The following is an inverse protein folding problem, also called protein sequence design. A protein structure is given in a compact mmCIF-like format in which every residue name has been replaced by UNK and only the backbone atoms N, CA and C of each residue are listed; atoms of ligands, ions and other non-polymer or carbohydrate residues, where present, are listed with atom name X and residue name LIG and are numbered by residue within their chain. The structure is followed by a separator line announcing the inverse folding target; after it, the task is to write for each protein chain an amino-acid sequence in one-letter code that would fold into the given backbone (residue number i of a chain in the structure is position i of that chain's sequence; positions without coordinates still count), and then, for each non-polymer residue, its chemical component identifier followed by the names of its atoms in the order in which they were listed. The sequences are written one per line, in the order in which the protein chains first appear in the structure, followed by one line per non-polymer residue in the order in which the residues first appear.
data_IF_855864370673
#
_entry.id   IF_855864370673
#
_cell.length_a   1.000
_cell.length_b   1.000
_cell.length_c   1.000
_cell.angle_alpha   90.00
_cell.angle_beta   90.00
_cell.angle_gamma   90.00
#
_symmetry.space_group_name_H-M   'P 1'
#
loop_
_entity.id
_entity.type
_entity.pdbx_description
1 polymer ?
#
# COMPACT_ATOMS: atom_id res chain seq x y z
N UNK A 1 -23.10 6.33 -1.04
CA UNK A 1 -24.41 6.71 -0.40
C UNK A 1 -25.04 6.87 -1.33
N UNK A 2 -26.42 7.14 -0.55
CA UNK A 2 -27.35 7.97 -2.35
C UNK A 2 -26.89 9.16 -2.55
N UNK A 3 -26.38 10.56 -1.62
CA UNK A 3 -25.94 11.68 -2.44
C UNK A 3 -24.90 11.19 -3.28
N UNK A 4 -23.79 10.10 -3.20
CA UNK A 4 -22.93 10.16 -4.27
C UNK A 4 -23.66 9.50 -5.30
N UNK A 5 -24.91 8.90 -5.27
CA UNK A 5 -25.48 8.30 -6.64
C UNK A 5 -25.85 9.40 -7.23
N UNK A 6 -26.80 10.29 -6.83
CA UNK A 6 -27.58 11.28 -7.27
C UNK A 6 -26.21 12.26 -8.34
N UNK A 7 -25.40 12.16 -7.49
CA UNK A 7 -24.02 13.32 -7.93
C UNK A 7 -23.25 12.22 -8.94
N UNK A 8 -23.49 10.96 -9.56
CA UNK A 8 -23.37 10.47 -9.96
C UNK A 8 -23.95 10.29 -11.30
N UNK A 9 -25.17 10.38 -11.20
CA UNK A 9 -25.99 10.17 -12.33
C UNK A 9 -25.76 11.46 -13.05
N UNK A 10 -25.65 13.22 -12.24
CA UNK A 10 -24.83 14.46 -13.09
C UNK A 10 -24.43 14.42 -13.81
N UNK A 11 -23.47 13.37 -13.69
CA UNK A 11 -22.16 13.70 -14.93
C UNK A 11 -22.26 12.31 -16.06
N UNK A 12 -22.92 11.28 -15.66
CA UNK A 12 -22.79 10.16 -16.55
C UNK A 12 -23.74 10.42 -17.57
N UNK A 13 -24.84 10.78 -17.16
CA UNK A 13 -25.80 11.08 -18.29
C UNK A 13 -26.93 9.75 -18.62
N UNK A 14 -26.78 9.28 -17.83
CA UNK A 14 -27.68 7.85 -18.28
C UNK A 14 -28.95 7.63 -18.03
N UNK A 15 -29.98 7.89 -18.67
CA UNK A 15 -31.89 7.48 -18.69
C UNK A 15 -31.98 6.47 -17.60
N UNK A 16 -31.47 5.46 -18.36
CA UNK A 16 -31.84 3.95 -17.66
C UNK A 16 -31.85 3.64 -15.92
N UNK A 17 -30.29 4.20 -15.53
CA UNK A 17 -30.44 4.70 -14.43
C UNK A 17 -30.77 5.95 -13.79
N UNK A 18 -31.51 6.31 -14.01
CA UNK A 18 -32.73 7.66 -12.90
C UNK A 18 -33.60 7.13 -12.91
N UNK A 19 -34.27 5.76 -12.97
CA UNK A 19 -35.19 4.92 -12.40
C UNK A 19 -35.25 5.15 -10.95
N UNK A 20 -36.45 5.22 -10.51
CA UNK A 20 -36.98 5.09 -9.13
C UNK A 20 -36.63 3.88 -8.28
N UNK A 21 -36.64 2.83 -8.57
CA UNK A 21 -35.84 1.68 -8.09
C UNK A 21 -34.51 1.83 -7.86
N UNK A 22 -33.68 2.81 -8.11
CA UNK A 22 -32.52 2.82 -7.85
C UNK A 22 -31.91 4.20 -6.51
N UNK A 23 -33.37 4.69 -6.32
CA UNK A 23 -33.02 5.33 -5.29
C UNK A 23 -32.39 5.31 -4.13
N UNK A 24 -32.69 3.43 -3.35
CA UNK A 24 -32.24 2.80 -2.00
C UNK A 24 -30.88 2.31 -2.48
N UNK A 25 -30.05 2.02 -2.13
CA UNK A 25 -28.38 1.19 -2.06
C UNK A 25 -28.92 -0.08 -1.95
N UNK A 26 -30.33 -0.74 -1.02
CA UNK A 26 -30.00 -1.97 -1.50
C UNK A 26 -30.67 -2.26 -2.87
N UNK A 27 -31.50 -1.78 -3.44
CA UNK A 27 -31.86 -2.23 -4.77
C UNK A 27 -31.07 -1.64 -6.00
N UNK A 28 -30.30 -0.63 -5.62
CA UNK A 28 -28.96 -1.00 -6.42
C UNK A 28 -27.94 -1.90 -6.71
N UNK A 29 -28.00 -2.47 -5.20
CA UNK A 29 -26.84 -3.70 -4.93
C UNK A 29 -27.58 -5.11 -5.81
N UNK A 30 -28.83 -5.02 -6.23
CA UNK A 30 -29.50 -5.95 -6.04
C UNK A 30 -30.05 -5.77 -7.65
N UNK A 31 -29.24 -4.84 -8.43
CA UNK A 31 -29.35 -4.73 -10.08
C UNK A 31 -27.58 -4.60 -10.16
N UNK A 32 -26.68 -4.54 -9.40
CA UNK A 32 -25.54 -4.21 -9.36
C UNK A 32 -24.88 -4.35 -10.92
N UNK A 33 -25.01 -5.55 -11.33
CA UNK A 33 -24.12 -6.48 -13.03
C UNK A 33 -24.94 -5.39 -14.05
N UNK A 34 -26.84 -4.73 -13.97
CA UNK A 34 -27.22 -3.95 -14.54
C UNK A 34 -26.41 -2.66 -14.94
N UNK A 35 -26.22 -2.07 -13.59
CA UNK A 35 -25.53 -0.42 -13.28
C UNK A 35 -24.66 -0.74 -13.74
N UNK A 36 -23.81 -1.90 -13.64
CA UNK A 36 -22.18 -2.14 -14.10
C UNK A 36 -22.14 -2.08 -15.84
N UNK A 37 -23.14 -2.63 -16.14
CA UNK A 37 -23.20 -2.68 -17.50
C UNK A 37 -23.21 -1.71 -18.18
N UNK A 38 -24.38 -0.77 -17.95
CA UNK A 38 -24.68 0.72 -18.33
C UNK A 38 -23.45 1.76 -17.79
N UNK A 39 -22.78 1.76 -16.93
CA UNK A 39 -21.72 2.25 -16.42
C UNK A 39 -20.64 1.89 -17.72
N UNK A 40 -20.34 1.00 -17.85
CA UNK A 40 -19.24 0.28 -18.54
C UNK A 40 -19.08 0.67 -20.22
N UNK A 41 -20.45 1.17 -20.39
CA UNK A 41 -20.74 1.68 -21.65
C UNK A 41 -20.13 2.77 -21.89
N UNK A 42 -20.56 4.11 -21.19
CA UNK A 42 -20.33 5.16 -21.19
C UNK A 42 -18.45 5.48 -20.90
N UNK A 43 -18.32 4.66 -19.70
CA UNK A 43 -17.04 4.73 -18.84
C UNK A 43 -15.54 4.73 -20.25
N UNK A 44 -16.24 3.62 -21.04
CA UNK A 44 -15.24 3.61 -22.36
C UNK A 44 -14.64 4.46 -23.07
N UNK A 45 -16.33 5.61 -23.32
CA UNK A 45 -15.78 6.43 -24.11
C UNK A 45 -14.63 7.84 -24.45
N UNK A 46 -14.33 8.01 -22.89
CA UNK A 46 -13.17 8.85 -22.38
C UNK A 46 -12.12 8.17 -22.32
N UNK A 47 -11.27 9.27 -21.73
CA UNK A 47 -9.70 7.58 -20.88
C UNK A 47 -10.26 8.29 -19.56
N UNK A 48 -9.72 7.59 -18.43
CA UNK A 48 -10.09 7.59 -17.54
C UNK A 48 -9.54 8.92 -16.77
N UNK A 49 -8.52 9.80 -17.27
CA UNK A 49 -8.58 11.26 -16.90
C UNK A 49 -9.23 11.95 -16.72
N UNK A 50 -10.54 11.98 -17.95
CA UNK A 50 -11.27 12.85 -18.17
C UNK A 50 -12.43 12.57 -16.95
N UNK A 51 -13.16 11.25 -16.86
CA UNK A 51 -13.94 10.66 -16.10
C UNK A 51 -13.49 10.82 -14.62
N UNK A 52 -12.25 10.90 -14.28
CA UNK A 52 -11.54 11.24 -12.70
C UNK A 52 -12.03 12.49 -12.86
N UNK A 53 -11.35 13.53 -13.32
CA UNK A 53 -11.72 15.32 -13.68
C UNK A 53 -13.38 15.25 -12.86
N UNK A 54 -13.90 15.14 -13.87
CA UNK A 54 -15.44 15.20 -14.04
C UNK A 54 -16.09 14.56 -12.99
N UNK A 55 -15.86 13.47 -12.51
CA UNK A 55 -16.79 12.84 -11.01
C UNK A 55 -15.80 13.34 -9.90
N UNK A 56 -14.38 14.27 -10.16
CA UNK A 56 -14.27 15.01 -8.25
C UNK A 56 -14.78 15.81 -8.31
N UNK A 57 -15.02 16.57 -9.67
CA UNK A 57 -15.97 18.32 -9.67
C UNK A 57 -17.05 18.07 -9.02
N UNK A 58 -17.33 16.43 -9.31
CA UNK A 58 -18.93 16.21 -8.96
C UNK A 58 -19.18 15.63 -7.48
N UNK A 59 -17.79 15.60 -6.75
CA UNK A 59 -17.88 15.02 -5.26
C UNK A 59 -18.11 14.08 -5.10
N UNK A 60 -17.86 13.32 -6.44
CA UNK A 60 -18.01 11.64 -6.73
C UNK A 60 -16.48 10.79 -6.18
N UNK A 61 -16.91 9.91 -4.93
CA UNK A 61 -15.36 9.40 -4.52
C UNK A 61 -14.52 8.87 -5.58
N UNK A 62 -13.67 8.68 -6.54
CA UNK A 62 -13.06 8.15 -7.73
C UNK A 62 -11.62 8.24 -7.07
N UNK A 63 -10.64 7.19 -8.21
CA UNK A 63 -9.54 7.24 -8.36
C UNK A 63 -9.13 6.40 -9.39
N UNK A 64 -7.64 6.85 -10.06
CA UNK A 64 -7.35 6.09 -10.55
C UNK A 64 -6.56 4.38 -10.61
N UNK A 65 -6.74 3.59 -11.21
CA UNK A 65 -6.29 2.12 -11.32
C UNK A 65 -4.38 2.36 -11.33
N UNK A 66 -3.68 2.35 -10.41
CA UNK A 66 -1.96 3.11 -10.48
C UNK A 66 -1.63 1.77 -10.58
N UNK A 67 -0.69 1.41 -11.46
CA UNK A 67 0.70 0.37 -11.44
C UNK A 67 1.58 0.64 -10.38
N UNK A 68 2.65 -0.16 -10.44
CA UNK A 68 2.88 -0.46 -8.79
C UNK A 68 4.43 0.85 -8.76
N UNK A 69 4.74 1.19 -10.09
CA UNK A 69 5.87 2.12 -10.56
C UNK A 69 4.86 3.68 -9.86
N UNK A 70 4.28 3.79 -10.37
CA UNK A 70 2.94 4.96 -10.33
C UNK A 70 2.63 5.28 -8.61
N UNK A 71 2.03 3.70 -8.27
CA UNK A 71 1.96 3.91 -6.44
C UNK A 71 3.04 4.18 -5.77
N UNK A 72 3.81 3.68 -6.29
CA UNK A 72 5.75 4.25 -5.38
C UNK A 72 5.96 5.59 -6.01
N UNK A 73 5.57 6.02 -6.77
CA UNK A 73 5.88 7.62 -7.30
C UNK A 73 4.65 8.21 -6.66
N UNK A 74 3.65 8.48 -6.23
CA UNK A 74 2.67 9.08 -5.95
C UNK A 74 3.25 10.29 -4.99
N UNK A 75 2.68 11.55 -5.50
CA UNK A 75 3.39 12.65 -4.03
C UNK A 75 2.69 12.54 -3.05
N UNK A 76 1.57 11.86 -2.54
CA UNK A 76 1.51 11.40 -1.23
C UNK A 76 2.01 10.48 -0.49
N UNK A 77 2.08 9.74 -1.34
CA UNK A 77 3.55 8.14 -1.01
C UNK A 77 4.83 8.99 -0.67
N UNK A 78 5.87 9.71 -1.54
CA UNK A 78 6.52 10.65 -1.24
C UNK A 78 7.01 10.94 0.21
N UNK A 79 5.45 12.35 0.05
CA UNK A 79 5.28 13.12 1.31
C UNK A 79 5.56 12.61 2.36
N UNK A 80 4.69 11.15 2.30
CA UNK A 80 4.39 10.81 3.81
C UNK A 80 5.92 10.07 3.69
N UNK A 81 6.88 9.95 3.27
CA UNK A 81 7.90 8.74 3.85
C UNK A 81 7.31 7.53 3.60
N UNK A 82 6.58 6.82 2.88
CA UNK A 82 6.27 5.76 2.50
C UNK A 82 6.44 4.72 2.32
N UNK A 83 7.68 5.29 1.52
CA UNK A 83 8.77 4.68 0.91
C UNK A 83 9.77 5.07 0.97
N UNK A 84 11.24 4.37 2.03
CA UNK A 84 12.00 4.78 2.79
C UNK A 84 13.80 4.18 1.96
N UNK A 85 14.67 4.69 1.52
CA UNK A 85 15.74 4.85 1.39
C UNK A 85 16.51 3.92 2.67
N UNK A 86 17.75 3.00 2.54
CA UNK A 86 18.16 2.35 3.60
C UNK A 86 19.34 1.60 2.52
N UNK A 87 21.10 2.21 3.15
CA UNK A 87 21.85 1.63 2.68
C UNK A 87 22.02 0.08 3.08
N UNK A 88 22.36 -0.81 2.37
CA UNK A 88 22.18 -2.30 2.04
C UNK A 88 24.09 -2.18 2.98
N UNK A 89 24.54 -3.49 3.50
CA UNK A 89 25.91 -3.73 3.54
C UNK A 89 26.73 -4.37 2.52
N UNK A 90 25.88 -5.17 1.38
CA UNK A 90 26.29 -5.42 0.17
C UNK A 90 26.69 -4.19 -0.67
N UNK A 91 26.55 -3.20 -0.54
CA UNK A 91 27.09 -2.11 -1.12
C UNK A 91 24.95 -1.29 -2.31
N UNK A 92 25.76 -0.42 -2.17
CA UNK A 92 24.20 0.61 -3.05
C UNK A 92 22.83 0.62 -1.53
N UNK A 93 21.94 1.31 -1.92
CA UNK A 93 20.40 1.78 -1.50
C UNK A 93 19.46 1.67 -1.85
N UNK A 94 18.92 0.85 -1.10
CA UNK A 94 17.44 -0.10 -1.69
C UNK A 94 16.41 0.63 -1.04
N UNK A 95 15.17 1.17 -1.94
CA UNK A 95 13.83 1.57 -1.66
C UNK A 95 13.21 0.40 -0.55
N UNK A 96 12.73 0.65 0.62
CA UNK A 96 11.55 -0.49 1.27
C UNK A 96 10.28 0.40 1.66
N UNK A 97 9.47 -0.33 1.77
CA UNK A 97 7.73 0.32 2.91
C UNK A 97 8.23 1.24 3.82
N UNK A 98 7.89 2.08 4.17
CA UNK A 98 7.93 2.95 5.77
C UNK A 98 7.03 2.42 6.18
N UNK A 99 6.92 3.31 7.66
CA UNK A 99 5.95 2.63 8.26
C UNK A 99 4.49 3.80 8.23
N UNK A 100 3.41 3.01 7.77
CA UNK A 100 2.47 3.65 7.49
C UNK A 100 1.40 4.73 8.44
N UNK A 101 2.03 4.49 9.67
CA UNK A 101 1.50 5.36 10.89
C UNK A 101 1.82 6.32 11.01
N UNK A 102 1.44 7.82 11.26
CA UNK A 102 2.20 8.83 11.40
C UNK A 102 1.71 9.42 12.43
N UNK A 103 2.68 9.50 13.79
CA UNK A 103 2.27 9.72 14.80
C UNK A 103 3.13 11.68 15.11
N UNK A 104 2.22 12.34 15.49
CA UNK A 104 3.01 13.87 15.69
C UNK A 104 3.73 13.81 17.17
N UNK A 105 3.22 13.28 17.53
CA UNK A 105 4.13 12.98 19.45
C UNK A 105 5.82 13.02 19.07
N UNK A 106 5.92 11.92 18.11
CA UNK A 106 7.16 11.20 17.52
C UNK A 106 7.55 11.19 16.44
N UNK A 107 8.79 11.58 15.90
CA UNK A 107 8.79 11.13 14.11
C UNK A 107 10.48 10.36 14.08
N UNK A 108 10.38 9.23 15.35
CA UNK A 108 11.15 8.25 15.97
C UNK A 108 11.80 7.07 14.69
N UNK A 109 10.90 6.84 13.06
CA UNK A 109 11.08 5.77 12.41
C UNK A 109 12.19 5.67 12.05
N UNK A 110 13.08 4.43 12.68
CA UNK A 110 14.50 4.06 12.05
C UNK A 110 14.02 2.65 11.29
N UNK A 111 15.07 2.60 10.60
CA UNK A 111 14.94 1.42 9.33
C UNK A 111 16.57 1.21 9.14
N UNK A 112 16.60 0.01 9.03
CA UNK A 112 17.92 -1.08 9.14
C UNK A 112 18.01 -1.70 7.53
N UNK A 113 18.80 -2.06 6.87
CA UNK A 113 18.93 -3.31 5.96
C UNK A 113 18.50 -4.98 6.93
N UNK A 114 18.01 -5.60 6.24
CA UNK A 114 17.82 -6.66 6.56
C UNK A 114 19.27 -7.52 7.16
N UNK A 115 19.68 -8.00 8.59
CA UNK A 115 21.02 -8.60 8.26
C UNK A 115 21.10 -9.78 7.55
N UNK A 116 22.16 -9.92 7.81
CA UNK A 116 23.10 -11.35 6.59
C UNK A 116 23.01 -12.53 7.95
N UNK A 117 22.89 -13.36 7.26
CA UNK A 117 22.85 -14.58 8.00
C UNK A 117 23.65 -14.51 8.89
N UNK A 118 23.72 -14.68 10.23
CA UNK A 118 24.90 -15.25 11.13
C UNK A 118 25.28 -13.81 11.84
N UNK A 119 24.95 -12.40 11.82
CA UNK A 119 25.37 -11.77 12.19
C UNK A 119 25.14 -11.01 13.53
N UNK A 120 23.83 -11.48 14.13
CA UNK A 120 23.71 -11.31 15.77
C UNK A 120 24.51 -12.58 16.34
N UNK A 121 24.64 -13.61 15.93
CA UNK A 121 24.68 -15.15 16.24
C UNK A 121 25.46 -14.80 17.66
N UNK A 122 26.95 -14.13 18.09
CA UNK A 122 27.67 -14.20 18.71
C UNK A 122 26.61 -13.27 19.81
N UNK A 123 26.30 -12.32 19.51
CA UNK A 123 25.81 -11.33 20.12
C UNK A 123 24.63 -11.72 21.24
N UNK A 124 23.78 -12.60 20.39
CA UNK A 124 22.58 -13.09 21.27
C UNK A 124 22.99 -14.13 21.89
N UNK A 125 24.01 -14.98 21.75
CA UNK A 125 24.55 -15.98 22.35
C UNK A 125 25.26 -15.41 23.97
N UNK A 126 25.83 -14.75 23.62
CA UNK A 126 26.55 -14.19 24.86
C UNK A 126 25.70 -13.20 25.65
N UNK A 127 25.25 -12.58 24.95
CA UNK A 127 24.30 -11.63 26.10
C UNK A 127 22.93 -11.81 26.25
N UNK A 128 22.24 -13.00 25.81
CA UNK A 128 21.06 -13.33 25.78
C UNK A 128 21.13 -14.80 26.72
N UNK A 129 21.98 -15.54 26.44
CA UNK A 129 22.01 -17.17 26.59
C UNK A 129 23.34 -17.13 27.71
N UNK A 130 24.26 -16.47 28.04
CA UNK A 130 25.32 -16.24 28.83
C UNK A 130 26.13 -17.12 28.61
N UNK A 131 26.66 -17.58 27.06
CA UNK A 131 27.55 -18.38 26.64
C UNK A 131 28.85 -17.83 26.45
N UNK A 132 30.16 -18.52 27.11
CA UNK A 132 31.58 -18.33 26.79
C UNK A 132 31.69 -18.18 25.48
N UNK A 133 32.99 -17.42 25.22
CA UNK A 133 33.31 -17.20 23.78
C UNK A 133 33.82 -19.23 23.19
N UNK A 134 34.26 -19.61 24.45
CA UNK A 134 35.07 -21.36 24.04
C UNK A 134 33.46 -22.14 23.59
N UNK A 135 32.05 -21.88 24.14
CA UNK A 135 31.18 -22.64 23.85
C UNK A 135 30.52 -21.96 22.77
N UNK A 136 30.42 -21.15 22.29
CA UNK A 136 29.70 -20.07 20.46
C UNK A 136 30.84 -21.07 19.73
N UNK A 137 32.41 -20.85 19.98
CA UNK A 137 32.91 -21.45 18.91
C UNK A 137 33.05 -22.88 18.64
N UNK A 138 32.50 -23.30 20.32
CA UNK A 138 32.43 -24.74 19.87
C UNK A 138 31.16 -25.18 19.01
N UNK A 139 30.09 -24.63 19.06
CA UNK A 139 28.93 -24.36 18.30
C UNK A 139 29.22 -24.26 16.68
N UNK A 140 29.86 -23.38 16.74
CA UNK A 140 30.01 -22.87 15.05
C UNK A 140 30.97 -24.00 14.46
N UNK A 141 31.88 -24.79 15.19
CA UNK A 141 32.55 -25.36 14.57
C UNK A 141 31.77 -27.14 14.44
N UNK A 142 30.84 -26.75 15.30
CA UNK A 142 29.98 -28.34 14.84
C UNK A 142 28.81 -27.80 13.95
N UNK A 143 28.98 -26.74 13.28
CA UNK A 143 27.88 -26.60 12.28
C UNK A 143 26.43 -26.27 12.66
N UNK A 144 26.72 -26.57 14.16
CA UNK A 144 24.86 -26.22 14.96
C UNK A 144 24.63 -24.54 14.75
N UNK A 145 25.61 -23.75 14.88
CA UNK A 145 25.07 -22.10 14.44
C UNK A 145 25.91 -21.76 13.57
N UNK A 146 25.41 -20.60 13.03
CA UNK A 146 26.22 -20.04 12.36
C UNK A 146 26.53 -18.69 12.44
N UNK A 147 27.70 -18.08 12.51
CA UNK A 147 27.81 -16.85 12.64
C UNK A 147 28.79 -15.92 11.54
N UNK A 148 29.00 -14.54 11.66
CA UNK A 148 29.73 -13.98 10.92
C UNK A 148 30.92 -13.88 11.16
N UNK A 149 32.38 -13.56 10.71
CA UNK A 149 33.46 -13.44 11.27
C UNK A 149 33.34 -12.58 12.54
#
# INVERSE_FOLDING_TARGET
TDAFWEALLNVVNIDSLRDSKFSKSVDRLKNQDFIEAELNKILSTKPSEFWIQALNDAKVPCGPINTFSQALSDEQVIHRNMVVEVEHPDGGTVKMPGNPVKLSYTNEDSYTPPPHLGVNTREILRDWAGYDENKIQTLIDQNIVQSVD
#
